data_IF_256274181152
#
_entry.id   IF_256274181152
#
_cell.length_a   1.000
_cell.length_b   1.000
_cell.length_c   1.000
_cell.angle_alpha   90.00
_cell.angle_beta   90.00
_cell.angle_gamma   90.00
#
_symmetry.space_group_name_H-M   'P 1'
#
loop_
_entity.id
_entity.type
_entity.pdbx_description
1 polymer ?
#
# COMPACT_ATOMS: atom_id res chain seq x y z
N UNK A 1 -28.59 19.13 12.97
CA UNK A 1 -27.97 17.60 13.55
C UNK A 1 -26.77 18.17 12.73
N UNK A 2 -25.64 18.35 13.29
CA UNK A 2 -24.05 18.60 13.05
C UNK A 2 -23.58 17.41 12.68
N UNK A 3 -23.35 17.31 11.15
CA UNK A 3 -22.69 15.90 10.74
C UNK A 3 -21.28 16.19 11.42
N UNK A 4 -20.66 15.03 11.99
CA UNK A 4 -19.49 15.17 12.75
C UNK A 4 -18.60 14.38 11.12
N UNK A 5 -17.60 15.38 10.66
CA UNK A 5 -16.91 14.42 9.85
C UNK A 5 -15.77 13.51 10.19
N UNK A 6 -15.39 13.22 11.47
CA UNK A 6 -15.00 12.18 12.29
C UNK A 6 -15.80 11.31 12.39
N UNK A 7 -16.94 10.98 11.73
CA UNK A 7 -17.71 9.95 12.07
C UNK A 7 -18.33 9.76 10.70
N UNK A 8 -18.32 10.57 9.67
CA UNK A 8 -19.10 10.69 8.38
C UNK A 8 -17.79 9.98 7.55
N UNK A 9 -16.38 10.43 7.94
CA UNK A 9 -15.56 10.13 6.64
C UNK A 9 -15.03 8.59 6.88
N UNK A 10 -15.05 8.39 8.46
CA UNK A 10 -14.42 6.64 8.18
C UNK A 10 -15.87 5.58 7.93
N UNK A 11 -16.89 6.55 8.09
CA UNK A 11 -17.79 5.24 7.42
C UNK A 11 -18.08 4.58 6.20
N UNK A 12 -18.07 6.50 5.53
CA UNK A 12 -17.76 6.20 4.15
C UNK A 12 -16.49 5.35 3.52
N UNK A 13 -15.30 5.76 4.18
CA UNK A 13 -13.98 4.88 3.99
C UNK A 13 -14.26 3.02 4.37
N UNK A 14 -15.21 2.64 5.08
CA UNK A 14 -15.19 1.91 5.60
C UNK A 14 -16.32 0.74 4.82
N UNK A 15 -17.28 1.80 4.54
CA UNK A 15 -18.37 0.51 3.26
C UNK A 15 -18.00 0.99 2.22
N UNK A 16 -16.42 1.76 1.62
CA UNK A 16 -16.54 1.69 -0.08
C UNK A 16 -15.32 0.69 0.24
N UNK A 17 -14.31 0.27 1.41
CA UNK A 17 -13.73 -0.51 1.37
C UNK A 17 -14.29 -1.86 1.88
N UNK A 18 -15.51 -2.08 2.29
CA UNK A 18 -16.16 -3.25 2.33
C UNK A 18 -16.42 -3.66 0.60
N UNK A 19 -17.31 -2.78 -0.25
CA UNK A 19 -17.96 -3.31 -1.06
C UNK A 19 -16.57 -3.51 -2.17
N UNK A 20 -15.51 -2.56 -2.19
CA UNK A 20 -14.29 -3.03 -2.63
C UNK A 20 -13.62 -3.90 -2.24
N UNK A 21 -13.50 -4.69 -1.22
CA UNK A 21 -12.84 -5.93 -0.87
C UNK A 21 -14.39 -6.97 -1.56
N UNK A 22 -15.63 -6.71 -1.55
CA UNK A 22 -16.30 -7.91 -2.22
C UNK A 22 -16.32 -8.13 -3.73
N UNK A 23 -15.95 -7.38 -4.08
CA UNK A 23 -15.33 -6.90 -5.74
C UNK A 23 -14.21 -7.88 -6.02
N UNK A 24 -13.18 -7.78 -5.11
CA UNK A 24 -12.01 -8.13 -5.31
C UNK A 24 -11.73 -9.84 -5.10
N UNK A 25 -12.90 -10.11 -4.36
CA UNK A 25 -13.10 -11.53 -3.74
C UNK A 25 -13.64 -12.13 -4.81
N UNK A 26 -14.99 -11.81 -5.09
CA UNK A 26 -16.01 -12.21 -6.61
C UNK A 26 -14.95 -12.74 -7.89
N UNK A 27 -13.84 -11.34 -7.95
CA UNK A 27 -12.64 -11.53 -9.02
C UNK A 27 -12.13 -12.70 -8.91
N UNK A 28 -11.54 -12.96 -7.47
CA UNK A 28 -11.04 -13.82 -7.21
C UNK A 28 -11.39 -15.38 -7.53
N UNK A 29 -12.40 -15.35 -7.00
CA UNK A 29 -13.46 -16.79 -7.18
C UNK A 29 -13.59 -17.38 -8.68
N UNK A 30 -13.90 -16.41 -9.58
CA UNK A 30 -13.67 -16.71 -10.88
C UNK A 30 -12.27 -17.09 -11.48
N UNK A 31 -11.31 -15.99 -10.86
CA UNK A 31 -10.18 -16.67 -11.94
C UNK A 31 -8.83 -16.72 -10.82
N UNK A 32 -9.00 -17.20 -10.11
CA UNK A 32 -8.14 -17.89 -8.42
C UNK A 32 -6.69 -17.41 -8.73
N UNK A 33 -6.67 -16.08 -8.85
CA UNK A 33 -5.55 -15.37 -8.88
C UNK A 33 -4.92 -14.64 -7.57
N UNK A 34 -3.85 -15.46 -6.71
CA UNK A 34 -3.09 -15.28 -5.61
C UNK A 34 -3.35 -13.88 -5.22
N UNK A 35 -3.05 -12.39 -6.11
CA UNK A 35 -2.70 -11.42 -5.50
C UNK A 35 -4.19 -11.07 -5.62
N UNK A 36 -5.19 -11.04 -6.68
CA UNK A 36 -6.25 -10.46 -6.20
C UNK A 36 -7.16 -11.32 -4.44
N UNK A 37 -6.94 -12.44 -4.17
CA UNK A 37 -7.54 -12.28 -2.88
C UNK A 37 -6.32 -11.43 -1.59
N UNK A 38 -5.59 -11.48 -2.21
CA UNK A 38 -4.45 -11.03 -1.33
C UNK A 38 -4.73 -9.49 -1.05
N UNK A 39 -5.13 -9.02 -2.16
CA UNK A 39 -5.69 -7.63 -2.29
C UNK A 39 -7.04 -7.18 -1.34
N UNK A 40 -8.15 -8.59 -1.72
CA UNK A 40 -9.14 -8.78 -1.42
C UNK A 40 -9.01 -8.24 0.30
N UNK A 41 -7.86 -9.36 0.72
CA UNK A 41 -8.13 -8.92 2.35
C UNK A 41 -7.07 -7.69 2.50
N UNK A 42 -6.04 -7.25 2.40
CA UNK A 42 -6.05 -5.91 2.14
C UNK A 42 -6.86 -4.95 2.70
N UNK A 43 -7.83 -5.03 1.88
CA UNK A 43 -9.23 -3.73 1.52
C UNK A 43 -9.95 -4.69 3.20
N UNK A 44 -10.45 -5.91 2.95
CA UNK A 44 -11.12 -5.85 4.49
C UNK A 44 -10.03 -5.45 5.46
N UNK A 45 -8.93 -5.56 5.89
CA UNK A 45 -8.43 -4.21 6.80
C UNK A 45 -8.86 -3.19 6.38
N UNK A 46 -8.33 -2.54 5.28
CA UNK A 46 -8.86 -1.24 5.49
C UNK A 46 -10.69 -1.47 5.97
N UNK A 47 -11.44 -1.76 5.33
CA UNK A 47 -12.42 -1.57 5.58
C UNK A 47 -12.85 -2.03 7.38
N UNK A 48 -12.38 -2.90 7.72
CA UNK A 48 -12.58 -3.27 9.67
C UNK A 48 -11.76 -2.05 9.82
N UNK A 49 -10.51 -1.25 9.79
CA UNK A 49 -9.95 -0.29 10.15
C UNK A 49 -10.92 1.29 10.30
N UNK A 50 -11.05 1.36 9.47
CA UNK A 50 -12.21 2.83 9.22
C UNK A 50 -13.34 2.33 9.79
N UNK A 51 -13.84 1.10 10.12
CA UNK A 51 -14.94 0.49 10.99
C UNK A 51 -14.74 1.20 12.16
N UNK A 52 -13.21 0.63 12.86
CA UNK A 52 -12.92 1.29 14.09
C UNK A 52 -13.03 2.29 14.25
N UNK A 53 -12.30 3.43 13.31
CA UNK A 53 -12.75 4.36 13.56
C UNK A 53 -13.76 5.45 13.85
N UNK A 54 -14.85 4.69 13.06
CA UNK A 54 -16.38 4.92 13.04
C UNK A 54 -17.05 5.19 14.01
N UNK A 55 -16.85 3.68 14.98
CA UNK A 55 -17.74 3.30 16.41
C UNK A 55 -16.89 3.72 17.27
N UNK A 56 -15.47 4.13 17.25
CA UNK A 56 -14.62 5.40 17.99
C UNK A 56 -15.37 6.57 18.01
N UNK A 57 -15.33 6.93 17.02
CA UNK A 57 -16.28 8.19 16.66
C UNK A 57 -17.81 8.15 16.90
N UNK A 58 -17.95 7.54 16.69
CA UNK A 58 -19.71 7.33 16.91
C UNK A 58 -20.21 7.42 19.00
N UNK A 59 -19.58 6.16 18.60
CA UNK A 59 -20.08 5.15 20.37
C UNK A 59 -18.80 5.08 21.46
N UNK A 60 -17.98 6.06 21.34
CA UNK A 60 -16.85 6.39 22.00
C UNK A 60 -15.57 5.40 22.06
N UNK A 61 -14.57 5.43 22.64
CA UNK A 61 -13.56 4.52 22.77
C UNK A 61 -13.39 3.50 23.87
N UNK A 62 -12.69 2.56 23.41
CA UNK A 62 -12.44 1.35 24.35
C UNK A 62 -10.97 0.85 23.79
N UNK A 63 -10.90 -0.06 24.68
CA UNK A 63 -9.40 -0.27 24.62
C UNK A 63 -9.11 -1.55 23.45
N UNK A 64 -10.03 -2.70 23.66
CA UNK A 64 -10.12 -3.65 22.30
C UNK A 64 -10.59 -2.74 20.82
N UNK A 65 -11.10 -1.88 21.07
CA UNK A 65 -11.44 -1.33 19.76
C UNK A 65 -9.90 -0.21 19.15
N UNK A 66 -9.43 0.28 19.88
CA UNK A 66 -8.22 0.83 20.00
C UNK A 66 -6.97 0.11 19.58
N UNK A 67 -7.02 -0.91 20.01
CA UNK A 67 -6.01 -2.23 19.65
C UNK A 67 -6.44 -2.92 17.99
N UNK A 68 -7.73 -2.92 18.38
CA UNK A 68 -7.94 -3.41 16.64
C UNK A 68 -7.85 -2.28 15.91
N UNK A 69 -8.23 -0.62 15.91
CA UNK A 69 -7.42 0.30 15.26
C UNK A 69 -6.05 0.22 14.95
N UNK A 70 -5.39 -0.01 16.03
CA UNK A 70 -4.14 0.10 15.54
C UNK A 70 -3.55 -0.84 14.67
N UNK A 71 -3.71 -2.02 15.39
CA UNK A 71 -2.82 -3.38 14.39
C UNK A 71 -3.58 -3.30 13.32
N UNK A 72 -5.09 -2.99 12.98
CA UNK A 72 -5.26 -3.59 11.18
C UNK A 72 -4.99 -2.44 10.41
N UNK A 73 -5.34 -0.53 11.14
CA UNK A 73 -5.28 0.08 10.39
C UNK A 73 -3.56 0.66 9.97
N UNK A 74 -3.38 0.97 11.90
CA UNK A 74 -1.76 1.99 11.57
C UNK A 74 -0.71 0.66 10.97
N UNK A 75 -0.99 -0.67 11.17
CA UNK A 75 -0.20 -1.85 10.70
C UNK A 75 -0.10 -2.58 9.10
N UNK A 76 -1.43 -2.87 9.61
CA UNK A 76 -1.68 -3.74 8.74
C UNK A 76 -2.01 -3.72 6.38
N UNK A 77 -2.75 -2.65 6.85
CA UNK A 77 -3.11 -2.44 5.35
C UNK A 77 -2.37 -2.24 4.87
N UNK A 78 -1.50 -1.34 4.75
CA UNK A 78 -0.89 -0.89 3.48
C UNK A 78 0.31 -2.26 3.13
N UNK A 79 1.05 -3.15 4.51
CA UNK A 79 2.08 -4.21 3.85
C UNK A 79 1.06 -5.01 3.06
N UNK A 80 -0.09 -5.38 3.54
CA UNK A 80 -1.71 -6.29 2.71
C UNK A 80 -1.61 -6.06 1.21
N UNK A 81 -1.78 -4.41 0.93
CA UNK A 81 -1.96 -4.08 -0.36
C UNK A 81 -0.84 -4.11 -1.34
N UNK A 82 0.02 -3.92 -0.30
CA UNK A 82 1.58 -3.74 -1.70
C UNK A 82 2.04 -5.52 -1.96
N UNK A 83 1.95 -6.24 -1.07
CA UNK A 83 2.15 -7.20 -0.47
C UNK A 83 1.30 -7.99 -2.05
N UNK A 84 -0.20 -7.83 -2.51
CA UNK A 84 -0.43 -7.85 -3.53
C UNK A 84 -0.15 -7.71 -4.83
N UNK A 85 0.63 -6.32 -5.06
CA UNK A 85 1.19 -5.82 -5.90
C UNK A 85 2.40 -6.27 -6.15
N UNK A 86 3.03 -7.00 -5.02
CA UNK A 86 4.64 -8.18 -4.99
C UNK A 86 4.33 -9.64 -6.04
N UNK A 87 2.82 -10.01 -5.65
CA UNK A 87 2.45 -11.25 -6.39
C UNK A 87 1.75 -10.42 -7.39
N UNK A 88 1.21 -9.39 -8.30
CA UNK A 88 1.00 -9.43 -9.20
C UNK A 88 2.06 -9.04 -10.05
N UNK A 89 3.56 -8.76 -9.78
CA UNK A 89 4.56 -8.59 -10.22
C UNK A 89 5.50 -9.75 -10.21
N UNK A 90 5.24 -10.72 -9.53
CA UNK A 90 6.21 -11.74 -9.34
C UNK A 90 6.90 -12.29 -10.44
N UNK A 91 6.49 -11.95 -11.90
CA UNK A 91 7.35 -12.73 -12.80
C UNK A 91 8.59 -11.55 -13.53
N UNK A 92 8.19 -10.61 -12.71
CA UNK A 92 9.37 -9.61 -13.78
C UNK A 92 9.84 -8.71 -12.39
N UNK A 93 11.03 -7.95 -13.58
CA UNK A 93 11.84 -7.53 -12.54
C UNK A 93 11.68 -6.48 -11.34
N UNK A 94 10.29 -6.56 -11.09
CA UNK A 94 9.72 -5.28 -9.74
C UNK A 94 10.47 -6.07 -8.88
N UNK A 95 10.68 -6.82 -8.31
CA UNK A 95 11.02 -7.19 -7.18
C UNK A 95 12.83 -6.60 -6.50
N UNK A 96 13.32 -6.05 -7.73
CA UNK A 96 14.19 -4.84 -7.16
C UNK A 96 13.80 -3.64 -6.89
N UNK A 97 12.87 -3.04 -6.95
CA UNK A 97 11.80 -2.23 -6.84
C UNK A 97 11.18 -2.37 -5.05
N UNK A 98 10.82 -3.54 -5.23
CA UNK A 98 10.51 -4.12 -4.07
C UNK A 98 11.45 -4.41 -2.51
N UNK A 99 12.47 -4.65 -2.98
CA UNK A 99 13.79 -4.59 -2.17
C UNK A 99 14.33 -3.15 -1.96
N UNK A 100 14.03 -2.36 -2.85
CA UNK A 100 13.91 -0.80 -2.54
C UNK A 100 13.25 -0.58 -1.75
N UNK A 101 12.25 -0.81 -1.64
CA UNK A 101 11.07 -0.12 -0.54
C UNK A 101 11.20 -0.48 0.36
N UNK A 102 11.68 -1.99 0.47
CA UNK A 102 12.02 -2.38 1.89
C UNK A 102 13.22 -1.81 2.85
N UNK A 103 14.78 -1.21 1.80
CA UNK A 103 15.33 -0.41 2.28
C UNK A 103 15.47 0.56 2.72
N UNK A 104 14.36 1.41 2.13
CA UNK A 104 13.82 2.52 2.36
C UNK A 104 12.55 2.41 3.75
N UNK A 105 11.91 1.17 4.08
CA UNK A 105 10.92 1.02 5.27
C UNK A 105 12.07 0.72 6.72
N UNK A 106 13.51 0.09 6.42
CA UNK A 106 14.33 -0.08 7.36
C UNK A 106 14.91 1.57 7.62
N UNK A 107 15.26 2.35 6.95
CA UNK A 107 15.94 3.31 6.84
C UNK A 107 14.69 4.71 7.97
N UNK A 108 13.61 4.25 7.22
CA UNK A 108 12.81 5.67 7.75
C UNK A 108 12.27 5.38 9.41
N UNK A 109 12.12 3.77 9.41
CA UNK A 109 11.84 3.36 10.66
C UNK A 109 13.21 3.90 11.65
N UNK A 110 14.13 3.08 11.23
CA UNK A 110 14.96 3.91 12.07
C UNK A 110 15.53 5.74 12.72
N UNK A 111 15.02 6.08 11.21
CA UNK A 111 14.59 7.75 11.01
C UNK A 111 14.28 8.15 11.95
N UNK A 112 12.84 7.36 12.20
CA UNK A 112 11.27 7.99 12.88
C UNK A 112 11.93 7.82 14.37
N UNK A 113 12.72 6.31 14.82
CA UNK A 113 12.78 6.51 16.20
C UNK A 113 14.28 7.19 16.30
N UNK A 114 14.77 7.85 15.56
CA UNK A 114 16.25 8.87 15.89
C UNK A 114 15.43 10.03 16.23
N UNK A 115 14.10 10.41 15.71
CA UNK A 115 13.55 11.52 15.54
C UNK A 115 12.25 12.28 16.75
N UNK A 116 12.00 10.86 17.51
CA UNK A 116 10.88 10.81 18.44
C UNK A 116 11.30 10.23 19.86
N UNK A 117 12.70 9.40 19.75
CA UNK A 117 12.88 8.79 20.48
C UNK A 117 12.03 7.78 21.22
N UNK A 118 10.97 6.63 20.64
CA UNK A 118 9.89 6.25 21.02
C UNK A 118 10.46 5.23 22.34
N UNK A 119 9.60 5.80 23.44
CA UNK A 119 10.24 5.19 24.30
C UNK A 119 9.46 2.98 24.60
N UNK A 120 10.69 2.62 25.47
CA UNK A 120 10.23 1.47 25.03
C UNK A 120 10.58 0.37 23.62
N UNK A 121 11.37 1.49 22.71
CA UNK A 121 12.04 0.81 21.55
C UNK A 121 12.66 -0.25 21.82
N UNK A 122 13.77 -0.26 22.73
CA UNK A 122 15.29 -1.06 22.96
C UNK A 122 15.28 -1.56 21.76
N UNK A 123 15.93 -2.79 20.97
CA UNK A 123 16.94 -3.44 20.14
C UNK A 123 15.73 -3.45 19.05
N UNK A 124 14.85 -3.03 18.60
CA UNK A 124 13.47 -3.18 17.51
C UNK A 124 13.72 -1.92 16.67
N UNK A 125 14.48 -1.10 16.86
CA UNK A 125 14.72 -0.22 15.12
C UNK A 125 16.34 -0.58 14.88
N UNK A 126 17.04 -1.21 15.21
CA UNK A 126 18.26 -2.22 14.92
C UNK A 126 17.53 -3.13 14.08
N UNK A 127 17.16 -3.88 14.59
CA UNK A 127 16.37 -5.53 14.04
C UNK A 127 15.41 -5.07 12.95
N UNK A 128 14.69 -4.12 13.23
CA UNK A 128 13.95 -3.82 12.28
C UNK A 128 14.93 -3.55 10.46
N UNK A 129 15.89 -2.72 11.00
CA UNK A 129 16.34 -1.95 9.95
C UNK A 129 17.07 -3.18 9.40
N UNK A 130 17.88 -4.12 10.10
CA UNK A 130 19.07 -5.56 9.84
C UNK A 130 17.63 -6.69 9.01
N UNK A 131 16.53 -6.82 9.60
CA UNK A 131 15.70 -7.53 8.71
C UNK A 131 15.82 -7.38 7.39
N UNK A 132 15.18 -5.91 7.37
CA UNK A 132 14.75 -5.31 5.80
C UNK A 132 15.97 -5.00 5.31
N UNK A 133 17.26 -4.99 5.49
CA UNK A 133 17.91 -5.13 4.36
C UNK A 133 18.56 -6.58 4.48
N UNK A 134 18.47 -7.57 4.79
CA UNK A 134 18.48 -9.29 4.92
C UNK A 134 17.71 -9.33 3.88
N UNK A 135 16.62 -8.99 4.00
CA UNK A 135 15.34 -9.63 3.14
C UNK A 135 15.64 -8.97 1.99
N UNK A 136 15.87 -7.51 1.71
CA UNK A 136 15.78 -6.69 0.47
C UNK A 136 17.13 -7.50 -0.12
N UNK A 137 18.33 -7.91 0.69
CA UNK A 137 19.25 -8.82 -0.26
C UNK A 137 19.19 -9.79 -0.64
N UNK A 138 18.20 -10.73 0.07
CA UNK A 138 17.98 -12.41 -0.21
C UNK A 138 16.42 -11.82 -2.01
N UNK A 139 15.80 -11.02 -1.90
CA UNK A 139 14.71 -11.21 -2.48
C UNK A 139 16.06 -10.50 -3.65
N UNK A 140 16.64 -9.41 -3.68
CA UNK A 140 17.86 -9.13 -4.79
C UNK A 140 17.99 -10.47 -5.41
N UNK A 141 18.96 -11.02 -4.78
CA UNK A 141 19.17 -12.40 -5.37
C UNK A 141 18.35 -13.48 -5.87
N UNK A 142 17.11 -14.08 -5.55
CA UNK A 142 16.52 -14.32 -6.28
C UNK A 142 15.49 -13.79 -7.33
N UNK A 143 15.46 -12.59 -7.34
CA UNK A 143 15.02 -11.61 -8.78
C UNK A 143 16.29 -11.76 -9.40
N UNK A 144 17.97 -11.79 -9.48
CA UNK A 144 18.66 -11.85 -10.13
C UNK A 144 19.15 -13.25 -10.58
N UNK A 145 18.69 -14.38 -9.91
CA UNK A 145 18.07 -16.18 -10.39
C UNK A 145 17.47 -16.10 -11.43
N UNK A 146 16.43 -14.52 -11.31
CA UNK A 146 14.97 -15.11 -12.28
C UNK A 146 13.77 -15.65 -11.55
N UNK A 147 14.45 -15.98 -10.63
CA UNK A 147 13.35 -16.90 -9.31
C UNK A 147 12.25 -15.67 -8.96
N UNK A 148 10.88 -16.46 -9.45
CA UNK A 148 9.51 -15.73 -8.24
C UNK A 148 9.18 -15.93 -7.20
N UNK A 149 10.32 -17.20 -6.25
CA UNK A 149 9.94 -17.46 -5.25
C UNK A 149 10.35 -16.14 -4.22
N UNK A 150 10.88 -14.99 -4.52
CA UNK A 150 11.07 -13.82 -4.38
C UNK A 150 9.52 -13.17 -3.70
N UNK A 151 8.46 -13.03 -4.41
CA UNK A 151 7.13 -12.71 -4.08
C UNK A 151 6.59 -13.53 -2.69
N UNK A 152 6.70 -15.08 -2.46
CA UNK A 152 6.62 -15.84 -1.49
C UNK A 152 7.37 -15.53 -0.38
N UNK A 153 8.76 -15.12 -0.35
CA UNK A 153 9.40 -14.62 0.70
C UNK A 153 9.00 -13.43 1.09
N UNK A 154 8.74 -12.47 0.19
CA UNK A 154 7.64 -10.98 0.89
C UNK A 154 6.49 -11.63 1.62
N UNK A 155 5.52 -12.47 1.23
CA UNK A 155 4.72 -12.83 1.59
C UNK A 155 4.75 -13.39 3.08
N UNK A 156 5.90 -14.03 3.29
CA UNK A 156 5.91 -15.13 4.38
C UNK A 156 6.79 -13.67 5.45
N UNK A 157 7.06 -12.67 4.97
CA UNK A 157 7.53 -12.01 6.01
C UNK A 157 6.08 -11.30 6.19
N UNK A 158 5.72 -10.48 5.53
CA UNK A 158 4.18 -10.05 5.64
C UNK A 158 3.26 -10.54 6.51
N UNK A 159 2.90 -11.82 6.75
CA UNK A 159 2.61 -12.74 7.37
C UNK A 159 3.18 -13.30 8.93
N UNK A 160 4.34 -13.39 8.88
CA UNK A 160 5.34 -13.08 9.88
C UNK A 160 4.81 -11.63 10.53
N UNK A 161 4.94 -10.89 10.21
CA UNK A 161 5.28 -9.38 10.69
C UNK A 161 3.51 -8.99 11.24
N UNK A 162 2.86 -9.74 10.41
CA UNK A 162 1.55 -9.63 10.95
C UNK A 162 0.74 -10.17 12.58
N UNK A 163 1.62 -11.65 12.37
CA UNK A 163 1.15 -12.49 13.72
C UNK A 163 2.46 -11.85 14.67
N UNK A 164 3.27 -10.80 14.38
CA UNK A 164 4.26 -10.68 15.77
C UNK A 164 3.57 -9.38 16.33
N UNK A 165 2.83 -8.16 15.24
CA UNK A 165 2.41 -7.48 15.62
C UNK A 165 1.29 -8.06 16.20
N UNK A 166 0.51 -8.80 16.10
CA UNK A 166 -0.84 -9.38 16.86
C UNK A 166 -0.28 -9.52 18.34
N UNK A 167 0.66 -10.30 18.19
CA UNK A 167 0.89 -10.58 19.59
C UNK A 167 1.60 -9.51 20.26
N UNK A 168 2.03 -8.79 20.02
CA UNK A 168 2.86 -7.37 20.36
C UNK A 168 1.80 -6.66 20.91
N UNK A 169 0.56 -6.07 20.00
CA UNK A 169 -0.19 -5.27 20.29
C UNK A 169 -1.26 -6.30 21.77
N UNK A 170 -1.50 -7.15 21.45
CA UNK A 170 -2.39 -8.13 22.39
C UNK A 170 -2.02 -7.89 23.71
N UNK A 171 -0.39 -8.25 24.32
CA UNK A 171 0.58 -8.28 25.30
C UNK A 171 1.01 -6.80 25.63
N UNK A 172 0.88 -5.92 24.92
CA UNK A 172 1.02 -4.56 25.55
C UNK A 172 0.32 -4.01 26.96
N UNK A 173 0.45 -3.29 27.67
CA UNK A 173 0.38 -3.15 28.60
C UNK A 173 -0.34 -1.27 28.30
N UNK A 174 -1.22 -1.32 28.37
CA UNK A 174 -2.13 0.19 28.27
C UNK A 174 -2.46 0.94 29.37
N UNK A 175 -1.52 2.25 29.42
CA UNK A 175 -2.32 3.29 30.29
C UNK A 175 -3.38 3.38 30.63
N UNK A 176 -4.25 2.96 31.53
CA UNK A 176 -6.03 4.01 31.97
C UNK A 176 -6.14 4.78 31.22
N UNK A 177 -6.94 5.73 30.26
CA UNK A 177 -8.43 4.33 30.06
C UNK A 177 -8.04 3.10 28.83
N UNK A 178 -7.46 2.67 28.50
CA UNK A 178 -6.61 1.92 27.24
C UNK A 178 -6.85 2.30 26.13
N UNK A 179 -6.83 3.56 25.89
CA UNK A 179 -6.87 4.42 24.07
C UNK A 179 -6.38 5.96 24.64
N UNK A 180 -6.55 6.51 23.84
CA UNK A 180 -6.17 7.79 23.30
C UNK A 180 -6.36 8.25 21.93
N UNK A 181 -6.98 9.61 21.95
CA UNK A 181 -6.97 10.34 20.46
C UNK A 181 -6.56 12.06 20.93
N UNK A 182 -5.73 12.53 19.53
CA UNK A 182 -5.47 13.74 19.77
C UNK A 182 -6.47 14.70 20.19
N UNK A 183 -6.37 15.55 21.70
CA UNK A 183 -6.93 16.66 21.90
C UNK A 183 -7.65 17.24 21.24
N UNK A 184 -7.15 18.04 19.86
CA UNK A 184 -7.76 18.67 18.74
C UNK A 184 -8.91 17.85 18.00
N UNK A 185 -8.34 17.13 17.66
CA UNK A 185 -9.06 16.47 16.25
C UNK A 185 -9.95 16.02 16.71
N UNK A 186 -9.60 14.85 17.54
CA UNK A 186 -10.62 13.55 18.62
C UNK A 186 -10.14 12.55 17.44
N UNK A 187 -8.85 12.15 16.82
CA UNK A 187 -8.43 11.22 15.86
C UNK A 187 -7.64 10.23 16.75
N UNK A 188 -7.63 8.98 16.85
CA UNK A 188 -6.67 7.87 17.72
C UNK A 188 -5.50 8.38 17.32
N UNK A 189 -4.67 8.21 18.19
CA UNK A 189 -3.08 8.33 18.18
C UNK A 189 -2.19 6.86 18.48
N UNK A 190 -1.11 6.67 18.15
CA UNK A 190 -0.61 5.40 18.54
C UNK A 190 0.37 5.55 19.76
N UNK A 191 -0.09 6.51 20.49
CA UNK A 191 0.78 7.17 21.56
C UNK A 191 1.58 6.00 22.48
N UNK A 192 -0.16 5.44 23.42
CA UNK A 192 0.13 4.49 24.15
C UNK A 192 0.73 3.08 23.66
N UNK A 193 1.21 3.01 22.67
CA UNK A 193 1.66 1.45 22.05
C UNK A 193 3.22 1.92 22.38
N UNK A 194 3.61 0.71 23.09
CA UNK A 194 5.51 0.79 23.13
C UNK A 194 6.18 1.05 21.83
N UNK A 195 7.18 1.69 21.67
CA UNK A 195 8.31 1.91 20.67
C UNK A 195 8.35 1.00 19.29
N UNK A 196 8.66 -0.25 20.32
CA UNK A 196 8.63 -1.56 19.47
C UNK A 196 7.93 -1.65 18.58
N UNK A 197 6.12 -1.63 18.86
CA UNK A 197 5.29 -1.87 18.17
C UNK A 197 5.03 -0.74 17.10
N UNK A 198 5.15 0.78 17.52
CA UNK A 198 4.74 1.76 17.18
C UNK A 198 6.02 2.00 15.55
N UNK A 199 7.00 0.74 15.67
CA UNK A 199 8.01 0.85 14.66
C UNK A 199 7.63 0.17 13.62
N UNK A 200 6.61 -0.99 14.08
CA UNK A 200 6.18 -1.73 12.82
C UNK A 200 5.57 -0.67 12.03
N UNK A 201 4.83 0.50 12.44
CA UNK A 201 3.88 0.90 11.28
C UNK A 201 4.38 1.42 10.37
N UNK A 202 5.57 2.17 10.70
CA UNK A 202 6.45 3.01 9.53
C UNK A 202 7.01 1.77 8.44
N UNK A 203 7.11 0.66 9.08
CA UNK A 203 8.25 -0.60 8.52
C UNK A 203 6.86 -0.66 7.50
N UNK A 204 5.50 -1.26 7.80
CA UNK A 204 4.63 -1.56 6.98
C UNK A 204 4.33 -0.75 5.75
N UNK A 205 3.94 0.16 6.57
CA UNK A 205 3.07 1.66 5.47
C UNK A 205 4.46 1.80 4.50
N UNK A 206 5.77 2.32 4.92
CA UNK A 206 6.53 2.21 3.74
C UNK A 206 6.55 1.72 2.67
N UNK A 207 6.69 0.05 2.82
CA UNK A 207 6.68 -0.66 2.30
C UNK A 207 5.71 -1.22 1.45
N UNK A 208 4.68 -1.03 1.76
CA UNK A 208 3.54 -1.44 1.14
C UNK A 208 3.07 -0.12 0.46
N UNK A 209 3.32 1.25 1.09
CA UNK A 209 2.76 2.77 0.15
C UNK A 209 3.59 2.72 -1.06
N UNK A 210 5.01 2.30 -1.09
CA UNK A 210 6.00 2.57 -1.96
C UNK A 210 5.96 1.19 -3.30
N UNK A 211 5.45 0.02 -2.47
CA UNK A 211 5.64 -1.32 -3.83
C UNK A 211 4.12 -1.16 -4.22
N UNK A 212 3.36 -0.66 -3.76
CA UNK A 212 1.72 0.04 -4.36
C UNK A 212 1.63 0.78 -5.39
N UNK A 213 2.74 2.02 -4.75
CA UNK A 213 3.09 3.26 -6.06
C UNK A 213 3.69 2.65 -6.66
N UNK A 214 5.01 2.39 -7.60
CA UNK A 214 6.12 1.89 -7.89
C UNK A 214 5.73 0.55 -8.33
N UNK A 215 5.06 -0.15 -8.24
CA UNK A 215 3.66 -1.21 -9.39
C UNK A 215 2.92 -0.43 -9.97
N UNK A 216 2.16 0.32 -9.30
CA UNK A 216 1.20 0.99 -10.34
C UNK A 216 1.87 2.02 -11.30
N UNK A 217 2.85 2.82 -11.07
CA UNK A 217 3.45 3.33 -11.68
C UNK A 217 4.38 2.26 -13.05
N UNK A 218 5.18 1.25 -12.37
CA UNK A 218 5.49 0.24 -13.58
C UNK A 218 4.74 -0.27 -14.54
N UNK A 219 3.39 -0.49 -14.20
CA UNK A 219 2.35 -0.63 -14.82
C UNK A 219 1.86 -0.02 -15.85
N UNK A 220 1.44 1.21 -15.35
CA UNK A 220 1.67 2.34 -16.29
C UNK A 220 2.40 2.35 -17.31
N UNK A 221 3.90 2.52 -17.00
CA UNK A 221 5.32 2.68 -18.43
C UNK A 221 4.91 1.78 -19.12
N UNK A 222 4.32 0.24 -18.75
CA UNK A 222 4.73 -1.35 -19.45
C UNK A 222 3.59 -0.66 -20.50
N UNK A 223 2.35 -0.05 -20.55
CA UNK A 223 0.94 -0.07 -21.14
C UNK A 223 1.15 1.62 -21.89
N UNK A 224 1.67 2.60 -21.34
CA UNK A 224 1.94 3.82 -22.26
C UNK A 224 2.92 4.17 -23.42
N UNK A 225 2.52 4.56 -24.29
CA UNK A 225 3.69 5.42 -25.28
C UNK A 225 4.92 5.63 -24.78
N UNK A 226 6.19 5.04 -25.30
CA UNK A 226 7.54 5.12 -24.73
C UNK A 226 8.18 6.04 -24.88
N UNK A 227 8.66 7.04 -24.83
CA UNK A 227 9.67 8.10 -25.31
C UNK A 227 11.09 7.65 -24.84
N UNK A 228 11.66 7.41 -25.15
CA UNK A 228 13.58 6.78 -24.17
C UNK A 228 14.51 8.04 -24.76
N UNK A 229 14.26 9.03 -24.06
CA UNK A 229 15.62 10.36 -24.30
C UNK A 229 16.52 9.62 -23.86
N UNK A 230 16.86 8.77 -22.56
CA UNK A 230 18.29 8.19 -22.30
C UNK A 230 17.86 6.85 -22.14
N UNK A 231 18.83 6.64 -23.30
CA UNK A 231 18.97 4.30 -23.83
C UNK A 231 19.87 3.83 -22.97
N UNK A 232 19.41 2.42 -22.37
CA UNK A 232 19.92 1.94 -21.40
C UNK A 232 20.05 0.72 -21.43
N UNK A 233 20.63 -0.64 -21.53
CA UNK A 233 20.74 -2.12 -22.04
C UNK A 233 21.65 -2.56 -20.77
N UNK A 234 20.35 -3.65 -19.83
CA UNK A 234 21.15 -4.84 -18.91
C UNK A 234 21.73 -5.77 -19.49
N UNK A 235 20.60 -6.17 -20.71
CA UNK A 235 21.26 -7.47 -21.57
C UNK A 235 22.76 -7.80 -21.79
N UNK A 236 23.45 -8.75 -21.51
CA UNK A 236 24.33 -9.25 -21.53
C UNK A 236 25.49 -8.71 -21.02
N UNK A 237 25.08 -7.76 -19.89
CA UNK A 237 26.32 -6.75 -19.04
C UNK A 237 26.49 -7.84 -18.10
N UNK A 238 27.64 -7.85 -17.24
CA UNK A 238 28.36 -8.29 -16.37
C UNK A 238 29.35 -7.49 -15.41
N UNK A 239 29.72 -7.63 -14.11
CA UNK A 239 30.79 -6.70 -13.80
C UNK A 239 30.54 -5.03 -13.84
N UNK A 240 31.60 -4.51 -13.64
CA UNK A 240 31.61 -2.90 -13.59
C UNK A 240 30.36 -2.37 -14.61
N UNK A 241 30.45 -2.89 -15.73
CA UNK A 241 29.57 -2.40 -16.78
C UNK A 241 28.05 -2.45 -16.49
N UNK A 242 27.83 -4.04 -16.18
CA UNK A 242 26.38 -4.03 -15.19
C UNK A 242 26.24 -2.54 -14.15
N UNK A 243 27.34 -2.46 -13.10
CA UNK A 243 27.24 -1.31 -12.49
C UNK A 243 26.96 -0.28 -12.58
N UNK A 244 27.71 0.30 -13.65
CA UNK A 244 27.81 1.16 -14.58
C UNK A 244 25.97 1.45 -14.86
N UNK A 245 25.66 0.29 -15.83
CA UNK A 245 24.40 0.49 -16.09
C UNK A 245 23.12 0.73 -15.32
N UNK A 246 23.35 0.13 -13.56
CA UNK A 246 22.53 -0.35 -12.76
C UNK A 246 22.48 1.71 -12.70
N UNK A 247 23.48 2.16 -12.67
CA UNK A 247 23.22 3.59 -11.53
C UNK A 247 22.67 4.60 -12.97
N UNK A 248 22.75 4.36 -14.38
CA UNK A 248 22.47 4.97 -15.25
C UNK A 248 20.59 4.79 -15.46
N UNK A 249 20.72 3.14 -14.80
CA UNK A 249 19.12 3.23 -14.73
C UNK A 249 18.31 3.69 -13.90
N UNK A 250 18.69 3.85 -13.11
CA UNK A 250 18.04 5.08 -11.90
C UNK A 250 17.93 6.20 -12.28
N UNK A 251 18.30 7.02 -13.22
CA UNK A 251 18.10 7.69 -13.87
C UNK A 251 17.37 8.36 -14.85
N UNK A 252 17.47 7.44 -15.92
CA UNK A 252 16.78 6.89 -16.61
C UNK A 252 15.03 6.28 -17.26
N UNK A 253 15.10 5.59 -16.01
CA UNK A 253 13.52 5.20 -15.65
C UNK A 253 12.69 6.23 -15.69
N UNK A 254 13.47 7.33 -14.58
CA UNK A 254 12.37 8.55 -14.04
C UNK A 254 12.17 9.15 -14.99
N UNK A 255 13.58 9.85 -15.86
CA UNK A 255 13.12 10.81 -16.81
C UNK A 255 12.74 10.03 -18.29
N UNK A 256 13.07 8.83 -18.39
CA UNK A 256 11.72 8.21 -19.49
C UNK A 256 10.52 8.29 -19.39
N UNK A 257 9.71 8.12 -17.96
CA UNK A 257 8.69 7.85 -17.48
C UNK A 257 7.99 9.67 -17.91
N UNK A 258 8.84 10.80 -17.26
CA UNK A 258 8.55 11.78 -17.54
C UNK A 258 8.08 11.86 -18.71
N UNK A 259 9.33 12.27 -19.41
CA UNK A 259 9.09 12.21 -21.00
C UNK A 259 8.27 11.34 -22.16
N UNK A 260 7.70 10.02 -21.22
CA UNK A 260 6.32 9.64 -22.38
C UNK A 260 4.79 10.08 -21.63
N UNK A 261 4.84 11.00 -20.59
CA UNK A 261 3.44 11.61 -19.79
C UNK A 261 2.86 12.34 -20.99
N UNK A 262 3.44 13.46 -21.70
CA UNK A 262 2.67 14.09 -22.54
C UNK A 262 2.30 13.19 -23.83
N UNK A 263 3.03 12.41 -24.80
CA UNK A 263 2.22 11.33 -25.80
C UNK A 263 1.00 10.43 -24.72
N UNK A 264 1.48 9.79 -23.71
CA UNK A 264 0.33 9.47 -22.92
C UNK A 264 -0.90 9.95 -22.96
N UNK A 265 -1.41 11.09 -22.34
CA UNK A 265 -2.04 12.98 -22.46
C UNK A 265 -2.54 12.83 -23.86
N UNK A 266 -1.69 12.97 -24.88
CA UNK A 266 -2.18 12.69 -25.95
C UNK A 266 -3.18 11.68 -26.72
N UNK A 267 -2.57 10.70 -25.87
CA UNK A 267 -3.49 9.30 -26.35
C UNK A 267 -4.84 8.84 -25.63
N UNK A 268 -4.53 9.60 -24.41
CA UNK A 268 -6.02 9.03 -23.63
C UNK A 268 -6.70 10.37 -24.03
N UNK A 269 -6.83 12.01 -24.46
CA UNK A 269 -7.14 12.67 -25.27
C UNK A 269 -8.53 12.39 -26.80
N UNK A 270 -7.44 11.21 -27.54
CA UNK A 270 -7.59 10.80 -28.42
C UNK A 270 -8.58 9.39 -28.25
N UNK A 271 -8.67 8.97 -27.38
CA UNK A 271 -9.21 7.69 -26.98
C UNK A 271 -8.75 6.47 -27.60
N UNK A 272 -6.97 6.62 -27.39
CA UNK A 272 -6.14 5.60 -28.04
C UNK A 272 -5.23 4.68 -26.63
N UNK A 273 -5.28 5.28 -25.58
CA UNK A 273 -4.52 5.01 -24.34
C UNK A 273 -4.87 4.11 -24.16
N UNK A 274 -4.20 2.66 -23.64
CA UNK A 274 -4.70 1.40 -22.97
C UNK A 274 -5.37 2.23 -21.64
N UNK A 275 -6.25 1.60 -21.05
CA UNK A 275 -7.24 1.95 -19.88
C UNK A 275 -6.20 1.81 -18.68
N UNK A 276 -5.66 0.58 -18.64
CA UNK A 276 -4.76 0.37 -18.04
C UNK A 276 -3.39 1.50 -16.90
N UNK A 277 -3.41 2.09 -18.42
CA UNK A 277 -2.25 3.58 -17.57
C UNK A 277 -3.28 4.38 -16.72
N UNK A 278 -4.56 5.15 -17.00
CA UNK A 278 -5.29 6.01 -16.50
C UNK A 278 -5.74 4.94 -15.23
N UNK A 279 -6.38 3.70 -15.06
CA UNK A 279 -6.38 2.71 -13.86
C UNK A 279 -5.37 2.63 -12.93
N UNK A 280 -3.85 2.50 -13.27
CA UNK A 280 -3.05 2.45 -12.97
C UNK A 280 -2.43 3.49 -11.98
N UNK A 281 -2.45 4.39 -12.72
CA UNK A 281 -2.05 6.05 -11.98
C UNK A 281 -3.05 6.26 -11.06
N UNK A 282 -4.44 6.23 -11.44
CA UNK A 282 -5.28 6.51 -10.13
C UNK A 282 -5.25 5.63 -8.90
N UNK A 283 -4.78 3.98 -9.08
CA UNK A 283 -4.15 3.17 -7.86
C UNK A 283 -3.21 3.77 -7.05
N UNK A 284 -2.27 4.78 -7.87
CA UNK A 284 -0.68 5.17 -7.82
C UNK A 284 -1.11 6.49 -6.66
N UNK A 285 -1.97 6.95 -6.67
CA UNK A 285 -2.64 8.37 -6.46
C UNK A 285 -3.14 7.68 -5.04
N UNK A 286 -4.09 6.61 -5.07
CA UNK A 286 -4.84 5.99 -3.94
C UNK A 286 -4.32 5.46 -3.05
N UNK A 287 -3.24 4.61 -3.43
CA UNK A 287 -1.58 4.14 -2.21
C UNK A 287 -0.88 5.43 -1.98
N UNK A 288 -0.61 6.39 -2.80
CA UNK A 288 0.04 7.81 -2.01
C UNK A 288 -0.59 9.01 -1.17
N UNK A 289 -1.58 9.11 -1.37
CA UNK A 289 -2.49 10.33 -0.27
C UNK A 289 -2.63 9.47 1.08
N UNK A 290 -3.30 8.33 1.35
CA UNK A 290 -3.06 7.80 2.60
C UNK A 290 -1.81 7.36 3.36
N UNK A 291 -0.47 7.41 2.20
CA UNK A 291 0.70 7.40 3.12
C UNK A 291 1.26 8.27 3.28
N UNK A 292 0.96 9.54 2.84
CA UNK A 292 1.03 10.97 3.21
C UNK A 292 0.37 11.35 4.45
N UNK A 293 -0.86 11.41 4.49
CA UNK A 293 -1.75 11.54 5.59
C UNK A 293 -1.58 10.95 6.84
N UNK A 294 -0.99 9.20 6.94
CA UNK A 294 -1.12 8.40 7.99
C UNK A 294 0.59 8.81 8.37
N UNK A 295 1.62 9.05 7.30
CA UNK A 295 2.73 10.13 7.38
C UNK A 295 2.26 11.38 8.60
N UNK A 296 1.93 12.02 8.09
CA UNK A 296 1.54 13.43 8.60
C UNK A 296 1.08 13.30 10.24
N UNK A 297 0.04 12.17 10.22
CA UNK A 297 -0.88 11.93 11.65
C UNK A 297 0.70 11.61 12.66
N UNK A 298 1.89 11.19 11.95
CA UNK A 298 2.76 10.43 13.52
C UNK A 298 3.86 11.66 13.56
N UNK A 299 3.29 13.13 12.37
CA UNK A 299 4.18 14.06 12.50
C UNK A 299 3.72 15.15 13.56
N UNK A 300 2.52 14.49 13.98
CA UNK A 300 1.40 15.64 14.81
C UNK A 300 0.37 16.34 14.16
N UNK A 301 0.20 16.10 12.80
CA UNK A 301 -0.60 16.68 12.01
C UNK A 301 -2.22 15.84 11.35
N UNK A 302 -3.26 15.64 12.14
CA UNK A 302 -3.72 14.79 12.09
C UNK A 302 -4.91 15.17 11.58
N UNK A 303 -5.46 16.55 10.89
CA UNK A 303 -6.68 16.61 10.84
C UNK A 303 -6.81 16.30 9.20
N UNK A 304 -5.65 15.95 8.56
CA UNK A 304 -5.70 15.74 6.87
C UNK A 304 -6.56 13.93 7.05
N UNK A 305 -6.11 13.03 7.85
CA UNK A 305 -6.12 11.89 7.73
C UNK A 305 -7.05 11.10 7.54
N UNK A 306 -8.64 10.93 7.82
CA UNK A 306 -10.03 10.22 7.37
C UNK A 306 -10.13 11.07 6.41
N UNK A 307 -9.58 12.57 5.23
CA UNK A 307 -9.83 12.47 4.07
C UNK A 307 -9.19 12.11 3.44
N UNK A 308 -7.75 11.72 4.28
CA UNK A 308 -6.81 11.46 3.05
C UNK A 308 -7.41 9.80 3.05
N UNK A 309 -7.51 9.10 3.79
CA UNK A 309 -7.73 7.62 4.07
C UNK A 309 -9.43 7.51 2.91
N UNK A 310 -10.46 8.33 3.03
CA UNK A 310 -11.34 8.14 2.18
C UNK A 310 -11.16 8.23 0.98
N UNK A 311 -10.18 9.76 0.43
CA UNK A 311 -9.48 10.15 -0.73
C UNK A 311 -9.12 8.85 -1.29
N UNK A 312 -7.89 7.86 -0.69
CA UNK A 312 -6.98 7.38 -1.36
C UNK A 312 -7.99 5.62 -1.12
N UNK A 313 -9.07 5.57 -0.82
CA UNK A 313 -10.07 4.09 -1.34
C UNK A 313 -10.76 5.06 -2.66
N UNK A 314 -11.31 6.11 -2.84
CA UNK A 314 -11.70 6.70 -3.78
C UNK A 314 -11.22 6.55 -4.87
N UNK A 315 -9.85 6.78 -4.76
CA UNK A 315 -8.63 6.55 -6.13
C UNK A 315 -8.41 5.15 -6.16
N UNK A 316 -8.28 4.19 -5.23
CA UNK A 316 -8.08 2.60 -5.05
C UNK A 316 -9.07 1.96 -6.17
N UNK A 317 -10.25 2.58 -5.72
CA UNK A 317 -11.74 1.97 -6.07
C UNK A 317 -11.60 2.57 -7.69
N UNK A 318 -12.00 3.42 -8.19
CA UNK A 318 -12.16 3.94 -9.59
C UNK A 318 -11.32 3.86 -10.56
N UNK A 319 -9.70 3.34 -9.86
CA UNK A 319 -8.85 2.57 -10.69
C UNK A 319 -8.77 1.56 -11.22
N UNK A 320 -9.22 0.67 -9.50
CA UNK A 320 -9.64 -0.53 -9.96
C UNK A 320 -10.92 -0.97 -11.32
N UNK A 321 -11.91 0.10 -10.88
CA UNK A 321 -13.26 -0.38 -11.81
C UNK A 321 -12.30 0.53 -13.30
N UNK A 322 -11.84 0.92 -13.68
CA UNK A 322 -11.19 1.64 -14.98
C UNK A 322 -10.53 1.01 -15.40
N UNK A 323 -9.62 -0.25 -14.95
CA UNK A 323 -8.99 -1.19 -15.25
C UNK A 323 -9.81 -2.44 -16.35
N UNK A 324 -10.54 -2.18 -17.58
CA UNK A 324 -11.11 -2.85 -18.38
C UNK A 324 -10.46 -4.81 -18.63
N UNK A 325 -9.68 -5.19 -17.64
CA UNK A 325 -9.47 -6.00 -18.17
C UNK A 325 -10.84 -7.01 -16.75
N UNK A 326 -11.29 -6.47 -16.02
CA UNK A 326 -11.65 -7.37 -15.40
C UNK A 326 -13.42 -6.98 -15.33
N UNK A 327 -13.92 -6.12 -16.44
CA UNK A 327 -15.75 -5.76 -16.59
C UNK A 327 -15.44 -5.37 -18.37
N UNK A 328 -15.66 -6.61 -19.43
CA UNK A 328 -16.58 -6.81 -19.89
C UNK A 328 -18.22 -5.93 -19.79
N UNK A 329 -18.26 -6.43 -18.54
CA UNK A 329 -19.57 -6.25 -17.37
C UNK A 329 -19.50 -5.90 -16.13
N UNK A 330 -19.52 -4.71 -15.83
CA UNK A 330 -19.43 -4.33 -13.93
C UNK A 330 -20.82 -5.37 -13.77
N UNK A 331 -20.45 -6.40 -12.73
CA UNK A 331 -21.25 -7.44 -12.53
C UNK A 331 -21.84 -6.77 -10.82
N UNK A 332 -23.06 -6.98 -10.25
CA UNK A 332 -23.15 -7.09 -8.99
C UNK A 332 -22.27 -8.79 -8.22
N UNK A 333 -21.33 -8.19 -7.45
CA UNK A 333 -20.42 -9.21 -6.81
C UNK A 333 -21.73 -10.38 -6.51
N UNK A 334 -20.95 -11.71 -6.70
CA UNK A 334 -21.64 -13.06 -6.25
C UNK A 334 -22.86 -13.29 -7.23
N UNK A 335 -23.27 -12.11 -8.28
CA UNK A 335 -24.78 -12.56 -8.56
C UNK A 335 -24.34 -12.68 -10.39
N UNK A 336 -25.54 -12.83 -11.12
CA UNK A 336 -25.55 -12.77 -12.70
C UNK A 336 -25.67 -11.77 -12.90
N UNK A 337 -26.28 -10.50 -12.07
CA UNK A 337 -26.98 -9.24 -12.30
C UNK A 337 -25.66 -8.47 -13.08
N UNK A 338 -25.83 -7.36 -14.28
CA UNK A 338 -24.89 -6.72 -14.89
C UNK A 338 -25.58 -5.50 -14.72
N UNK A 339 -24.46 -4.72 -13.90
CA UNK A 339 -24.98 -3.09 -14.35
C UNK A 339 -24.49 -2.37 -14.94
N UNK A 340 -23.48 -2.77 -15.81
CA UNK A 340 -22.75 -1.83 -16.63
C UNK A 340 -22.08 -2.74 -17.57
N UNK A 341 -22.38 -2.53 -18.70
CA UNK A 341 -22.06 -3.32 -19.89
C UNK A 341 -21.49 -2.73 -21.14
N UNK A 342 -20.12 -2.53 -21.32
CA UNK A 342 -19.99 -1.53 -22.38
C UNK A 342 -20.09 -1.62 -23.88
N UNK A 343 -20.22 -1.17 -24.58
CA UNK A 343 -20.70 -1.38 -25.93
C UNK A 343 -19.72 -1.83 -27.02
N UNK A 344 -19.18 -2.87 -27.78
CA UNK A 344 -17.97 -2.58 -28.84
C UNK A 344 -17.07 -3.72 -28.62
N UNK A 345 -17.36 -5.08 -28.44
CA UNK A 345 -16.02 -5.69 -28.18
C UNK A 345 -16.59 -6.48 -29.79
#
# INVERSE_FOLDING_TARGET
MNIDPNVVLPLGSSVLSFVFAAFLFDQWRERRRPYQLIWALGMLWYALSAGTEFLGGFAGWSEPLYRAWYLIGAVWVAGWLGLGTAFLLAKTRFGYAFAFSLVLAGLFTFLTWRRYDYPDSGVAPYLYAGVALAMAVAIVVLVARGSDAWARLAGAVIIGGTIVSAVMALTADLAAPGWVVDPATHIPTGDLFPGYLRLLTPFFNITGAFSLTLGALYSAYVFMPKRRVIRYSLAGRRGPALMAMLVVAVVAVPVNFVASLPGAALALVRGRLHSRVPATILIAIGGLIPAITSGANRFGATSGFFVGELLGVIFLFTGFLVSIEVFQEIRIPFTRLVLARRPGA
#
